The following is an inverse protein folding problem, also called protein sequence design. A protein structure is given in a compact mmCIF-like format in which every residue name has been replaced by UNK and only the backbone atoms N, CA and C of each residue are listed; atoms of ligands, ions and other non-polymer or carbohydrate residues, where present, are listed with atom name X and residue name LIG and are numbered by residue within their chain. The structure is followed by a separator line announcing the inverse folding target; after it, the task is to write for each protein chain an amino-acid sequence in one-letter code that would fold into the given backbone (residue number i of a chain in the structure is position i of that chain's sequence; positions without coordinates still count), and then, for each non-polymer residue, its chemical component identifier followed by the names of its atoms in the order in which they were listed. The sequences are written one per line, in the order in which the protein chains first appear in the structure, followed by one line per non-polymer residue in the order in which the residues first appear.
data_IF_156450741913
#
_entry.id   IF_156450741913
#
_cell.length_a   1.000
_cell.length_b   1.000
_cell.length_c   1.000
_cell.angle_alpha   90.00
_cell.angle_beta   90.00
_cell.angle_gamma   90.00
#
_symmetry.space_group_name_H-M   'P 1'
#
loop_
_entity.id
_entity.type
_entity.pdbx_description
1 polymer ?
#
# COMPACT_ATOMS: atom_id res chain seq x y z
N UNK A 1 -9.72 45.09 -25.23
CA UNK A 1 -9.83 43.27 -24.85
C UNK A 1 -9.88 42.87 -25.46
N UNK A 2 -9.21 41.59 -25.31
CA UNK A 2 -9.11 40.71 -26.64
C UNK A 2 -9.72 39.82 -26.79
N UNK A 3 -9.74 39.82 -28.35
CA UNK A 3 -11.14 39.52 -29.20
C UNK A 3 -11.42 37.89 -28.92
N UNK A 4 -12.94 37.47 -29.18
CA UNK A 4 -12.82 36.32 -29.07
C UNK A 4 -13.24 35.38 -30.63
N UNK A 5 -12.65 34.49 -31.16
CA UNK A 5 -13.11 33.85 -32.45
C UNK A 5 -13.51 32.32 -32.29
N UNK A 6 -14.24 31.40 -33.25
CA UNK A 6 -14.50 30.73 -33.56
C UNK A 6 -13.52 29.58 -34.09
N UNK A 7 -13.04 28.43 -33.74
CA UNK A 7 -12.54 27.30 -34.15
C UNK A 7 -12.44 27.05 -35.38
N UNK A 8 -11.90 27.56 -36.71
CA UNK A 8 -11.69 26.90 -38.08
C UNK A 8 -11.88 25.65 -38.56
N UNK A 9 -11.11 24.90 -37.29
CA UNK A 9 -11.67 23.44 -37.39
C UNK A 9 -12.84 22.80 -36.99
N UNK A 10 -13.40 23.87 -37.42
CA UNK A 10 -15.63 23.46 -36.91
C UNK A 10 -15.93 23.07 -35.91
N UNK A 11 -15.11 22.93 -34.64
CA UNK A 11 -15.38 22.44 -33.54
C UNK A 11 -16.80 22.68 -32.68
N UNK A 12 -16.46 24.25 -33.26
CA UNK A 12 -17.41 25.45 -31.91
C UNK A 12 -16.85 25.86 -31.24
N UNK A 13 -15.74 25.49 -30.65
CA UNK A 13 -15.38 25.94 -29.44
C UNK A 13 -14.50 27.43 -29.79
N UNK A 14 -15.28 28.69 -28.95
CA UNK A 14 -14.67 29.79 -28.83
C UNK A 14 -13.46 29.69 -28.08
N UNK A 15 -12.01 30.64 -28.64
CA UNK A 15 -10.74 30.97 -28.57
C UNK A 15 -10.45 32.25 -28.42
N UNK A 16 -9.93 32.29 -27.17
CA UNK A 16 -9.49 33.37 -26.23
C UNK A 16 -7.95 34.37 -27.72
N UNK A 17 -8.10 35.30 -28.38
CA UNK A 17 -6.91 35.64 -29.05
C UNK A 17 -6.18 36.20 -28.35
N UNK A 18 -5.02 35.69 -28.28
CA UNK A 18 -3.62 35.50 -27.89
C UNK A 18 -2.36 35.83 -28.71
N UNK A 19 -1.43 36.70 -28.52
CA UNK A 19 -0.48 37.51 -29.50
C UNK A 19 0.45 36.20 -29.79
N UNK A 20 0.39 35.41 -28.70
CA UNK A 20 1.84 34.16 -29.53
C UNK A 20 1.00 33.07 -30.49
N UNK A 21 -0.05 32.87 -30.10
CA UNK A 21 -1.22 31.97 -31.44
C UNK A 21 -0.24 32.04 -32.45
N UNK A 22 -0.29 31.16 -33.43
CA UNK A 22 -0.28 31.50 -34.83
C UNK A 22 -1.27 30.64 -35.76
N UNK A 23 -2.35 29.77 -34.75
CA UNK A 23 -3.31 29.35 -35.04
C UNK A 23 -5.03 29.87 -34.89
N UNK A 24 -5.81 30.10 -35.41
CA UNK A 24 -7.09 30.03 -35.13
C UNK A 24 -7.92 28.40 -34.94
N UNK A 25 -6.80 27.37 -34.81
CA UNK A 25 -7.20 26.19 -34.21
C UNK A 25 -7.30 26.02 -32.88
N UNK A 26 -8.57 25.30 -32.05
CA UNK A 26 -8.28 24.84 -30.74
C UNK A 26 -7.14 23.86 -30.59
N UNK A 27 -6.59 23.74 -29.59
CA UNK A 27 -5.69 22.48 -29.39
C UNK A 27 -5.58 20.94 -30.14
N UNK A 28 -6.78 20.72 -29.76
CA UNK A 28 -8.05 19.39 -30.17
C UNK A 28 -7.04 19.61 -31.86
N UNK A 29 -8.13 20.35 -32.43
CA UNK A 29 -8.05 20.57 -33.54
C UNK A 29 -6.86 20.93 -34.51
N UNK A 30 -6.18 21.41 -33.97
CA UNK A 30 -4.60 21.61 -34.48
C UNK A 30 -4.07 20.44 -34.18
N UNK A 31 -3.71 19.29 -32.95
CA UNK A 31 -3.42 18.28 -32.91
C UNK A 31 -3.85 17.20 -34.03
N UNK A 32 -5.30 17.11 -34.44
CA UNK A 32 -5.97 16.41 -35.22
C UNK A 32 -5.38 17.15 -36.88
N UNK A 33 -5.45 18.17 -37.40
CA UNK A 33 -4.68 18.39 -38.33
C UNK A 33 -2.94 17.64 -38.44
N UNK A 34 -2.38 18.04 -37.08
CA UNK A 34 -0.80 17.44 -37.24
C UNK A 34 -1.02 16.14 -37.52
N UNK A 35 -2.00 15.18 -36.90
CA UNK A 35 -2.01 14.06 -37.08
C UNK A 35 -2.40 13.60 -38.42
N UNK A 36 -3.24 14.02 -39.29
CA UNK A 36 -3.58 13.48 -40.49
C UNK A 36 -2.49 13.43 -41.76
N UNK A 37 -1.44 14.50 -40.80
CA UNK A 37 -0.16 14.80 -42.32
C UNK A 37 0.47 13.86 -41.79
N UNK A 38 1.29 12.64 -42.49
CA UNK A 38 1.99 11.67 -41.81
C UNK A 38 3.42 12.10 -41.98
N UNK A 39 3.94 13.13 -42.49
CA UNK A 39 5.18 14.00 -42.06
C UNK A 39 5.21 14.66 -40.83
N UNK A 40 3.89 15.28 -40.41
CA UNK A 40 4.40 16.40 -39.15
C UNK A 40 3.90 14.62 -38.10
N UNK A 41 3.33 14.33 -38.13
CA UNK A 41 3.10 12.99 -37.49
C UNK A 41 4.26 12.31 -36.88
N UNK A 42 5.20 12.28 -37.97
CA UNK A 42 6.56 11.20 -37.81
C UNK A 42 7.28 12.41 -37.20
N UNK A 43 7.51 13.24 -37.38
CA UNK A 43 8.27 14.52 -36.45
C UNK A 43 7.55 14.99 -35.46
N UNK A 44 6.58 14.76 -34.97
CA UNK A 44 6.01 15.08 -33.64
C UNK A 44 6.66 13.61 -33.00
N UNK A 45 6.07 12.32 -33.34
CA UNK A 45 6.60 11.36 -32.83
C UNK A 45 8.26 11.40 -32.45
N UNK A 46 8.93 11.77 -33.42
CA UNK A 46 10.15 11.65 -33.15
C UNK A 46 10.84 12.60 -32.12
N UNK A 47 10.18 13.53 -32.02
CA UNK A 47 10.07 14.70 -31.16
C UNK A 47 10.22 14.02 -29.88
N UNK A 48 8.95 13.61 -29.56
CA UNK A 48 8.49 12.81 -28.07
C UNK A 48 9.33 11.82 -27.97
N UNK A 49 9.52 10.98 -28.69
CA UNK A 49 10.62 10.05 -28.57
C UNK A 49 12.10 10.16 -27.84
N UNK A 50 12.43 11.43 -27.98
CA UNK A 50 13.70 11.76 -28.01
C UNK A 50 13.50 12.50 -26.43
N UNK A 51 12.34 13.24 -26.27
CA UNK A 51 12.55 13.88 -24.87
C UNK A 51 12.21 12.41 -23.49
N UNK A 52 11.47 11.18 -24.43
CA UNK A 52 11.39 10.34 -23.11
C UNK A 52 13.14 9.89 -23.01
N UNK A 53 13.83 9.82 -23.64
CA UNK A 53 15.51 9.56 -23.24
C UNK A 53 16.00 10.25 -22.28
N UNK A 54 15.39 11.52 -22.16
CA UNK A 54 15.76 11.94 -20.44
C UNK A 54 14.95 11.85 -19.13
N UNK A 55 15.95 11.03 -18.54
CA UNK A 55 15.05 10.91 -17.18
C UNK A 55 14.46 11.60 -16.52
N UNK A 56 14.80 13.40 -16.59
CA UNK A 56 13.66 14.00 -15.63
C UNK A 56 13.02 14.18 -16.52
N UNK A 57 12.76 14.25 -17.74
CA UNK A 57 11.14 14.52 -18.81
C UNK A 57 10.49 13.52 -18.65
N UNK A 58 11.11 12.11 -18.50
CA UNK A 58 10.09 10.77 -18.12
C UNK A 58 9.72 10.91 -16.80
N UNK A 59 10.27 11.12 -15.62
CA UNK A 59 9.78 10.47 -14.12
C UNK A 59 8.64 11.94 -14.37
N UNK A 60 9.15 12.79 -14.69
CA UNK A 60 7.76 13.99 -14.80
C UNK A 60 6.62 13.83 -14.98
N UNK A 61 6.86 13.46 -16.42
CA UNK A 61 5.63 12.86 -17.59
C UNK A 61 4.84 12.23 -16.91
N UNK A 62 5.41 10.46 -16.09
CA UNK A 62 4.90 9.42 -15.50
C UNK A 62 4.39 10.18 -14.17
N UNK A 63 5.10 11.21 -13.75
CA UNK A 63 4.23 11.18 -11.80
C UNK A 63 2.87 12.70 -12.67
N UNK A 64 3.33 13.63 -13.72
CA UNK A 64 1.95 13.96 -14.28
C UNK A 64 0.48 13.13 -14.65
N UNK A 65 0.81 12.15 -15.20
CA UNK A 65 0.64 11.03 -15.82
C UNK A 65 -0.33 10.35 -14.55
N UNK A 66 0.03 9.58 -13.71
CA UNK A 66 -0.13 8.81 -12.72
C UNK A 66 -1.23 9.93 -11.77
N UNK A 67 -1.19 11.19 -11.34
CA UNK A 67 -1.68 12.34 -10.67
C UNK A 67 -2.88 12.53 -11.54
N UNK A 68 -3.02 12.72 -12.93
CA UNK A 68 -4.04 12.67 -13.78
C UNK A 68 -4.94 11.82 -13.80
N UNK A 69 -4.47 10.49 -13.89
CA UNK A 69 -5.33 9.06 -13.43
C UNK A 69 -6.09 9.36 -12.29
N UNK A 70 -5.70 9.24 -11.22
CA UNK A 70 -5.40 9.22 -9.51
C UNK A 70 -6.91 10.56 -9.74
N UNK A 71 -6.68 11.77 -9.95
CA UNK A 71 -7.62 12.86 -10.10
C UNK A 71 -9.11 12.27 -11.02
N UNK A 72 -8.82 11.84 -12.08
CA UNK A 72 -10.31 11.32 -12.79
C UNK A 72 -11.01 10.23 -11.87
N UNK A 73 -10.03 9.17 -11.47
CA UNK A 73 -11.01 8.25 -10.96
C UNK A 73 -11.04 8.72 -9.27
N UNK A 74 -10.93 9.85 -9.02
CA UNK A 74 -11.42 10.34 -7.53
C UNK A 74 -12.90 11.29 -8.08
N UNK A 75 -12.69 12.19 -8.83
CA UNK A 75 -13.95 12.83 -9.64
C UNK A 75 -14.99 12.44 -10.32
N UNK A 76 -14.24 11.38 -10.73
CA UNK A 76 -15.51 10.37 -11.89
C UNK A 76 -15.68 8.88 -11.55
N UNK A 77 -16.83 8.94 -10.52
CA UNK A 77 -17.36 7.44 -10.66
C UNK A 77 -17.68 6.45 -11.62
N UNK A 78 -18.19 7.60 -12.66
CA UNK A 78 -18.20 6.73 -14.45
C UNK A 78 -16.96 6.01 -14.55
N UNK A 79 -15.98 6.79 -14.45
CA UNK A 79 -14.36 6.56 -14.99
C UNK A 79 -13.66 5.43 -14.05
N UNK A 80 -14.45 5.29 -12.75
CA UNK A 80 -13.83 4.09 -11.77
C UNK A 80 -14.76 2.91 -11.80
N UNK A 81 -15.60 3.10 -12.50
CA UNK A 81 -16.09 1.52 -12.92
C UNK A 81 -15.96 1.33 -14.03
N UNK A 82 -16.05 1.93 -15.19
CA UNK A 82 -15.17 1.59 -16.03
C UNK A 82 -14.10 1.24 -16.04
N UNK A 83 -13.21 1.70 -15.31
CA UNK A 83 -11.86 0.58 -15.28
C UNK A 83 -11.77 -0.58 -14.08
N UNK A 84 -12.99 -0.61 -13.25
CA UNK A 84 -13.27 -1.84 -12.68
C UNK A 84 -13.63 -2.77 -13.49
N UNK A 85 -14.70 -2.52 -14.61
CA UNK A 85 -15.00 -3.54 -15.93
C UNK A 85 -14.01 -3.87 -16.17
N UNK A 86 -13.64 -2.80 -17.24
CA UNK A 86 -11.80 -3.29 -17.91
C UNK A 86 -11.23 -4.26 -17.40
N UNK A 87 -10.67 -3.94 -16.25
CA UNK A 87 -9.72 -4.83 -15.38
C UNK A 87 -9.88 -6.14 -14.97
N UNK A 88 -11.81 -6.44 -15.14
CA UNK A 88 -12.25 -7.33 -14.81
C UNK A 88 -12.06 -8.45 -16.05
N UNK A 89 -12.79 -7.61 -17.06
CA UNK A 89 -12.42 -8.32 -18.85
C UNK A 89 -11.18 -8.75 -19.05
N UNK A 90 -9.96 -7.70 -18.75
CA UNK A 90 -8.90 -8.45 -18.80
C UNK A 90 -8.31 -9.48 -18.34
N UNK A 91 -8.61 -9.35 -17.08
CA UNK A 91 -8.63 -10.84 -16.44
C UNK A 91 -9.24 -11.87 -16.81
N UNK A 92 -10.30 -11.94 -17.06
CA UNK A 92 -10.98 -12.88 -17.70
C UNK A 92 -10.64 -13.71 -18.89
N UNK A 93 -9.46 -13.07 -19.80
CA UNK A 93 -8.69 -13.08 -21.18
C UNK A 93 -7.58 -14.12 -20.36
N UNK A 94 -6.94 -13.91 -19.60
CA UNK A 94 -6.10 -14.42 -19.31
C UNK A 94 -4.98 -13.26 -19.81
N UNK A 95 -4.77 -12.55 -19.83
CA UNK A 95 -3.43 -11.66 -20.30
C UNK A 95 -3.24 -10.76 -19.56
N UNK A 96 -1.86 -10.13 -19.93
CA UNK A 96 -1.55 -9.48 -18.62
C UNK A 96 -0.56 -10.43 -17.05
N UNK A 97 -1.30 -10.15 -16.05
CA UNK A 97 -0.36 -10.63 -14.95
C UNK A 97 -0.95 -12.14 -14.73
N UNK A 98 -2.31 -12.34 -15.51
CA UNK A 98 -2.57 -13.62 -15.33
C UNK A 98 -1.93 -14.63 -16.25
N UNK A 99 -1.53 -14.24 -16.95
CA UNK A 99 -0.60 -15.28 -18.02
C UNK A 99 0.97 -15.11 -17.68
N UNK A 100 1.68 -14.28 -16.49
CA UNK A 100 2.42 -14.82 -15.83
C UNK A 100 2.84 -16.12 -15.22
N UNK A 101 3.45 -16.68 -15.45
CA UNK A 101 3.81 -18.59 -14.76
C UNK A 101 3.23 -18.07 -13.26
N UNK A 102 3.22 -19.05 -12.76
CA UNK A 102 3.03 -18.66 -10.79
C UNK A 102 4.39 -18.98 -10.75
N UNK A 103 4.95 -18.14 -9.12
CA UNK A 103 6.15 -17.91 -9.03
C UNK A 103 7.08 -17.28 -10.09
N UNK A 104 6.28 -16.59 -10.37
CA UNK A 104 7.40 -15.42 -11.45
C UNK A 104 7.55 -14.50 -10.55
N UNK A 105 8.57 -14.12 -10.45
CA UNK A 105 8.83 -12.86 -9.79
C UNK A 105 7.95 -11.41 -9.67
N UNK A 106 7.33 -10.73 -11.09
CA UNK A 106 5.99 -9.92 -10.69
C UNK A 106 5.33 -10.57 -10.19
N UNK A 107 4.69 -11.62 -10.17
CA UNK A 107 3.31 -12.07 -9.33
C UNK A 107 3.91 -12.07 -7.95
N UNK A 108 5.14 -12.93 -7.41
CA UNK A 108 5.53 -12.58 -6.05
C UNK A 108 5.80 -11.03 -5.57
N UNK A 109 6.04 -10.53 -6.32
CA UNK A 109 6.11 -8.92 -5.79
C UNK A 109 4.79 -8.43 -5.98
N UNK A 110 3.89 -8.48 -6.53
CA UNK A 110 2.58 -8.10 -6.56
C UNK A 110 1.85 -8.67 -5.56
N UNK A 111 1.91 -10.16 -5.21
CA UNK A 111 1.43 -10.54 -3.58
C UNK A 111 2.03 -10.25 -2.23
N UNK A 112 3.37 -9.36 -2.81
CA UNK A 112 4.23 -9.42 -1.24
C UNK A 112 3.23 -7.76 -1.24
N UNK A 113 2.97 -6.67 -2.19
CA UNK A 113 2.30 -5.55 -1.83
C UNK A 113 1.08 -4.95 -1.69
N UNK A 114 0.55 -6.48 -2.19
CA UNK A 114 -0.66 -6.82 -1.49
C UNK A 114 -1.17 -6.97 -0.60
N UNK A 115 -0.27 -8.11 0.02
CA UNK A 115 0.13 -8.41 1.76
C UNK A 115 0.15 -7.37 2.83
N UNK A 116 1.08 -6.52 2.04
CA UNK A 116 1.38 -5.45 2.99
C UNK A 116 0.51 -3.79 3.01
N UNK A 117 -0.64 -3.90 1.85
CA UNK A 117 -1.50 -3.27 1.77
C UNK A 117 -2.89 -3.63 2.71
N UNK A 118 -3.09 -4.93 2.61
CA UNK A 118 -4.24 -5.49 3.46
C UNK A 118 -3.82 -6.00 4.60
N UNK A 119 -2.57 -6.61 4.98
CA UNK A 119 -1.97 -6.59 6.43
C UNK A 119 -1.14 -6.38 6.82
N UNK A 120 -1.04 -4.95 6.64
CA UNK A 120 -0.30 -3.40 7.12
C UNK A 120 -0.45 -3.43 8.20
N UNK A 121 -1.82 -3.45 9.30
CA UNK A 121 -1.60 -3.37 10.70
C UNK A 121 -1.08 -4.73 11.26
N UNK A 122 -1.10 -5.91 10.84
CA UNK A 122 -1.16 -7.05 11.31
C UNK A 122 0.85 -7.42 11.18
N UNK A 123 1.49 -7.36 12.52
CA UNK A 123 2.77 -7.73 12.32
C UNK A 123 3.24 -8.50 11.18
N UNK A 124 4.45 -8.39 10.87
CA UNK A 124 4.88 -9.43 9.87
C UNK A 124 4.97 -11.01 10.59
N UNK A 125 5.06 -10.89 11.75
CA UNK A 125 5.24 -12.40 12.73
C UNK A 125 3.74 -13.29 13.23
N UNK A 126 3.01 -12.10 12.64
CA UNK A 126 1.26 -12.95 13.43
C UNK A 126 0.84 -13.20 12.05
N UNK A 127 1.36 -12.59 10.62
CA UNK A 127 0.17 -13.02 9.88
C UNK A 127 0.03 -14.06 9.17
N UNK A 128 0.94 -15.38 9.22
CA UNK A 128 0.86 -16.51 9.04
C UNK A 128 -0.30 -17.18 9.84
N UNK A 129 0.14 -16.58 11.28
CA UNK A 129 -1.76 -16.86 12.67
C UNK A 129 -2.71 -16.40 12.04
N UNK A 130 -2.88 -15.09 11.25
CA UNK A 130 -4.13 -14.55 11.04
C UNK A 130 -4.29 -15.52 9.96
N UNK A 131 -3.50 -15.89 8.92
CA UNK A 131 -4.29 -16.28 7.68
C UNK A 131 -4.22 -18.33 8.02
N UNK A 132 -3.64 -18.57 8.74
CA UNK A 132 -4.12 -20.61 9.68
C UNK A 132 -5.95 -20.16 10.32
N UNK A 133 -6.16 -18.65 11.46
CA UNK A 133 -7.23 -18.40 11.58
C UNK A 133 -8.69 -18.48 10.35
N UNK A 134 -7.85 -17.67 9.45
CA UNK A 134 -9.04 -18.03 8.20
C UNK A 134 -9.17 -18.68 7.28
N UNK A 135 -8.46 -19.53 7.03
CA UNK A 135 -8.49 -20.73 6.22
C UNK A 135 -8.84 -22.28 7.30
N UNK A 136 -7.96 -22.15 8.18
CA UNK A 136 -8.28 -23.75 9.65
C UNK A 136 -9.85 -23.22 10.27
N UNK A 137 -9.96 -22.73 11.11
CA UNK A 137 -10.77 -21.88 11.62
C UNK A 137 -11.99 -21.78 10.92
N UNK A 138 -11.95 -21.12 9.66
CA UNK A 138 -13.22 -20.45 9.02
C UNK A 138 -13.47 -19.47 9.84
N UNK A 139 -13.50 -18.41 10.71
CA UNK A 139 -13.67 -17.44 11.16
C UNK A 139 -13.77 -16.60 10.49
N UNK A 140 -14.57 -15.19 10.58
CA UNK A 140 -14.69 -14.31 9.86
C UNK A 140 -14.01 -13.05 10.10
N UNK A 141 -13.48 -12.30 9.08
CA UNK A 141 -12.64 -11.62 8.92
C UNK A 141 -12.11 -10.63 10.15
N UNK A 142 -13.19 -10.57 10.86
CA UNK A 142 -13.73 -9.53 11.92
C UNK A 142 -12.88 -9.81 13.07
N UNK A 143 -13.70 -11.27 13.40
CA UNK A 143 -13.49 -11.62 14.33
C UNK A 143 -11.57 -12.60 14.53
N UNK A 144 -11.09 -12.86 13.09
CA UNK A 144 -9.63 -13.09 13.01
C UNK A 144 -9.21 -11.88 13.13
N UNK A 145 -9.26 -10.92 12.97
CA UNK A 145 -8.76 -9.17 12.97
C UNK A 145 -8.57 -9.05 14.83
N UNK A 146 -9.30 -9.32 15.35
CA UNK A 146 -9.82 -9.02 17.09
C UNK A 146 -9.07 -10.02 17.83
N UNK A 147 -8.65 -11.43 17.55
CA UNK A 147 -7.90 -11.93 18.27
C UNK A 147 -6.60 -12.01 17.81
N UNK A 148 -5.95 -11.38 16.73
CA UNK A 148 -4.28 -11.22 16.08
C UNK A 148 -4.57 -9.73 17.11
N UNK A 149 -5.30 -9.09 16.96
CA UNK A 149 -5.23 -7.42 18.35
C UNK A 149 -4.98 -7.48 19.82
N UNK A 150 -6.07 -9.03 20.25
CA UNK A 150 -5.81 -10.07 21.56
C UNK A 150 -4.08 -10.26 21.67
N UNK A 151 -3.56 -10.91 20.87
CA UNK A 151 -2.40 -11.39 21.07
C UNK A 151 -1.48 -10.51 20.93
N UNK A 152 -1.56 -9.54 19.95
CA UNK A 152 -0.47 -8.11 20.10
C UNK A 152 -0.55 -7.43 21.03
N UNK A 153 -2.05 -6.78 21.75
CA UNK A 153 -2.10 -6.51 23.42
C UNK A 153 -1.57 -7.33 24.01
N UNK A 154 -1.31 -8.82 24.14
CA UNK A 154 -0.78 -9.68 25.17
C UNK A 154 0.71 -9.72 24.85
N UNK A 155 1.28 -9.91 23.18
CA UNK A 155 2.86 -9.75 23.53
C UNK A 155 3.54 -8.09 23.90
N UNK A 156 2.68 -7.19 23.12
CA UNK A 156 3.27 -5.91 24.26
C UNK A 156 3.28 -5.67 25.88
N UNK A 157 2.10 -6.35 26.11
CA UNK A 157 1.58 -6.35 28.05
C UNK A 157 2.74 -7.55 28.11
N UNK A 158 3.18 -8.66 27.96
CA UNK A 158 4.58 -9.74 28.15
C UNK A 158 6.11 -8.99 28.16
N UNK A 159 5.94 -8.18 26.90
CA UNK A 159 7.14 -7.54 26.65
C UNK A 159 7.21 -6.17 28.03
N UNK A 160 5.83 -5.28 28.48
CA UNK A 160 6.15 -4.82 29.65
C UNK A 160 6.29 -5.39 30.94
N UNK A 161 5.46 -6.79 31.21
CA UNK A 161 5.95 -6.95 32.41
C UNK A 161 7.25 -8.16 32.16
N UNK A 162 7.79 -7.91 31.09
CA UNK A 162 9.16 -9.07 31.09
C UNK A 162 10.41 -8.66 31.66
N UNK A 163 10.98 -9.47 32.48
CA UNK A 163 12.13 -9.63 33.32
C UNK A 163 13.03 -8.39 32.88
N UNK A 164 13.31 -7.02 33.57
CA UNK A 164 14.10 -6.00 33.11
C UNK A 164 15.27 -6.69 32.60
N UNK A 165 16.14 -6.36 31.04
CA UNK A 165 17.60 -6.79 31.18
C UNK A 165 18.10 -6.49 31.92
N UNK A 166 19.29 -7.39 32.44
CA UNK A 166 20.37 -7.26 33.01
C UNK A 166 20.97 -5.95 33.12
N UNK A 167 21.31 -5.55 31.64
CA UNK A 167 21.85 -4.09 31.98
C UNK A 167 20.79 -2.60 32.35
N UNK A 168 19.28 -2.97 31.89
CA UNK A 168 18.26 -2.16 33.09
C UNK A 168 18.46 -2.49 34.39
N UNK A 169 18.38 -3.58 35.08
CA UNK A 169 18.71 -4.05 36.46
C UNK A 169 19.41 -3.42 37.21
N UNK A 170 20.93 -3.38 36.26
CA UNK A 170 22.30 -2.97 36.61
C UNK A 170 21.98 -0.84 36.72
N UNK A 171 21.58 -0.62 35.87
CA UNK A 171 21.43 1.13 35.82
C UNK A 171 20.18 1.38 36.53
N UNK A 172 19.22 0.79 37.21
CA UNK A 172 18.52 0.85 38.30
C UNK A 172 18.95 0.65 39.52
N UNK A 173 19.83 0.03 39.77
CA UNK A 173 20.94 -0.34 40.77
C UNK A 173 21.85 0.40 41.22
N UNK A 174 22.26 1.18 40.03
CA UNK A 174 23.13 2.52 40.43
C UNK A 174 22.36 3.63 40.14
N UNK A 175 20.90 3.90 39.66
CA UNK A 175 20.11 4.82 40.04
C UNK A 175 19.59 4.89 41.68
N UNK A 176 20.11 4.13 42.75
CA UNK A 176 19.55 3.65 43.76
C UNK A 176 19.11 3.29 44.26
N UNK A 177 18.20 2.37 43.21
CA UNK A 177 17.16 0.86 43.69
C UNK A 177 17.86 -0.26 44.51
N UNK A 178 17.67 0.01 45.65
CA UNK A 178 18.43 -0.99 46.61
C UNK A 178 17.50 -2.21 46.41
N UNK A 179 18.27 -3.60 46.16
CA UNK A 179 17.98 -5.06 46.16
C UNK A 179 16.86 -5.21 47.37
N UNK A 180 16.16 -5.59 47.61
CA UNK A 180 15.25 -5.61 48.68
C UNK A 180 15.41 -6.71 49.26
N UNK A 181 16.62 -6.74 50.66
CA UNK A 181 16.65 -7.98 51.25
C UNK A 181 15.47 -8.98 51.36
N UNK A 182 15.49 -10.19 51.12
CA UNK A 182 14.79 -11.07 51.73
C UNK A 182 13.28 -11.12 51.27
N UNK A 183 12.49 -11.51 50.60
CA UNK A 183 11.33 -11.86 50.41
C UNK A 183 10.91 -12.91 52.00
N UNK A 184 10.54 -11.86 52.76
CA UNK A 184 9.46 -12.34 53.87
C UNK A 184 8.08 -13.14 53.75
N UNK A 185 7.36 -14.10 53.12
CA UNK A 185 6.36 -14.59 53.00
C UNK A 185 5.38 -14.23 53.96
N UNK A 186 4.61 -13.00 54.04
CA UNK A 186 3.97 -12.65 55.06
C UNK A 186 2.82 -13.18 55.17
N UNK A 187 2.76 -14.12 55.17
CA UNK A 187 1.33 -15.21 55.17
C UNK A 187 2.38 -16.19 56.20
N UNK A 188 1.49 -16.77 57.52
CA UNK A 188 1.88 -17.62 58.46
C UNK A 188 2.09 -19.23 57.69
N UNK A 189 2.95 -20.06 57.30
CA UNK A 189 2.99 -21.02 56.87
C UNK A 189 1.50 -21.74 57.53
N UNK A 190 0.61 -22.69 56.54
CA UNK A 190 -0.42 -23.01 57.43
C UNK A 190 0.02 -24.38 58.05
N UNK A 191 -0.53 -24.43 58.82
CA UNK A 191 0.30 -26.36 59.85
C UNK A 191 -0.20 -27.16 59.09
N UNK A 192 -0.53 -27.23 57.63
CA UNK A 192 -1.16 -28.67 57.27
C UNK A 192 -0.25 -28.64 56.11
N UNK A 193 1.03 -29.56 56.26
CA UNK A 193 1.07 -30.37 54.77
C UNK A 193 -0.04 -31.15 54.19
N UNK A 194 -0.32 -30.68 52.94
CA UNK A 194 -0.97 -31.74 52.30
C UNK A 194 0.03 -33.09 52.16
N UNK A 195 -0.44 -34.16 52.98
CA UNK A 195 0.56 -34.97 52.44
C UNK A 195 0.39 -35.37 51.02
N UNK A 196 0.92 -36.27 50.51
CA UNK A 196 0.79 -36.52 49.16
C UNK A 196 2.13 -36.55 48.24
N UNK A 197 3.83 -36.15 48.80
CA UNK A 197 4.54 -36.65 47.73
C UNK A 197 5.38 -37.75 48.42
N UNK A 198 5.18 -39.15 47.50
CA UNK A 198 5.79 -40.40 47.91
C UNK A 198 7.30 -40.34 47.62
N UNK A 199 7.04 -41.23 49.14
CA UNK A 199 8.52 -41.88 49.68
C UNK A 199 8.00 -43.60 49.31
N UNK A 200 8.72 -44.11 48.26
CA UNK A 200 9.10 -45.54 47.99
C UNK A 200 8.83 -45.42 46.33
N UNK A 201 9.32 -46.05 45.90
CA UNK A 201 10.99 -46.84 45.89
C UNK A 201 11.94 -46.70 44.38
N UNK A 202 13.55 -46.97 44.89
CA UNK A 202 14.26 -47.67 43.91
C UNK A 202 13.57 -48.23 42.85
#
# INVERSE_FOLDING_TARGET
MAGTFECEGGCGRELKEFKRRKTRLCRNCCAAVIARDPAKAAKASATIKRLYQDPVFRSRQQRACKAGVQASIANNPAERERRRLSGKALAATGLGHAAQTPGSEPRIRAGKSHTETVLGWCPPHLRDEYRKILGRQGMRKEDARRKIEEMMAAEVASRRNGRMSFEEQLRRVHAGATLVRKFEPSRPDHDFTLGGIATGMI
#
